data_IF_973100106727
#
_entry.id   IF_973100106727
#
_cell.length_a   1.000
_cell.length_b   1.000
_cell.length_c   1.000
_cell.angle_alpha   90.00
_cell.angle_beta   90.00
_cell.angle_gamma   90.00
#
_symmetry.space_group_name_H-M   'P 1'
#
loop_
_entity.id
_entity.type
_entity.pdbx_description
1 polymer ?
#
# COMPACT_ATOMS: atom_id res chain seq x y z
N UNK A 1 -1.19 1.08 8.06
CA UNK A 1 -1.54 0.75 9.64
C UNK A 1 -0.61 1.69 10.26
N UNK A 2 -1.57 1.97 11.69
CA UNK A 2 -0.08 2.31 12.58
C UNK A 2 0.58 2.02 13.35
N UNK A 3 1.59 1.85 12.94
CA UNK A 3 2.76 0.98 13.59
C UNK A 3 2.98 1.52 15.35
N UNK A 4 3.57 0.59 16.09
CA UNK A 4 3.77 0.96 17.60
C UNK A 4 5.29 1.40 17.19
N UNK A 5 6.27 1.13 16.35
CA UNK A 5 7.46 1.10 16.26
C UNK A 5 8.03 1.52 15.28
N UNK A 6 6.64 1.94 14.03
CA UNK A 6 7.43 2.92 12.81
C UNK A 6 8.27 2.03 12.26
N UNK A 7 9.29 2.93 11.63
CA UNK A 7 10.19 2.76 10.55
C UNK A 7 11.57 1.97 11.55
N UNK A 8 12.68 1.82 11.61
CA UNK A 8 13.71 1.67 12.29
C UNK A 8 14.58 2.34 12.65
N UNK A 9 15.29 2.60 13.54
CA UNK A 9 16.12 3.79 14.10
C UNK A 9 17.50 2.87 13.61
N UNK A 10 18.16 3.63 12.87
CA UNK A 10 19.78 3.19 12.58
C UNK A 10 20.80 3.59 13.56
N UNK A 11 21.33 2.87 13.91
CA UNK A 11 22.73 3.47 14.64
C UNK A 11 23.97 2.42 14.33
N UNK A 12 25.03 3.25 14.27
CA UNK A 12 26.41 2.27 13.83
C UNK A 12 26.72 2.07 15.33
N UNK A 13 27.37 0.65 15.31
CA UNK A 13 27.95 0.07 16.51
C UNK A 13 29.25 -0.93 15.65
N UNK A 14 30.75 -0.76 15.98
CA UNK A 14 31.72 -1.25 15.62
C UNK A 14 31.63 -1.07 14.34
N UNK A 15 31.29 -0.55 13.86
CA UNK A 15 31.38 -0.09 11.77
C UNK A 15 30.08 -0.88 11.33
N UNK A 16 29.18 -1.43 12.12
CA UNK A 16 27.80 -2.18 11.65
C UNK A 16 26.74 -1.15 11.69
N UNK A 17 26.00 -1.14 10.51
CA UNK A 17 23.92 -0.64 10.55
C UNK A 17 23.87 -1.40 11.28
N UNK A 18 22.97 -1.07 12.79
CA UNK A 18 22.02 -2.28 13.91
C UNK A 18 20.94 -0.91 14.14
N UNK A 19 19.98 -2.27 13.38
CA UNK A 19 18.29 -1.86 13.32
C UNK A 19 17.48 -1.71 14.41
N UNK A 20 17.40 -1.01 15.22
CA UNK A 20 16.34 -0.62 16.51
C UNK A 20 15.13 0.03 16.38
N UNK A 21 14.34 -0.83 17.06
CA UNK A 21 12.79 -0.04 17.19
C UNK A 21 12.84 1.30 17.40
N UNK A 22 11.64 2.32 16.75
CA UNK A 22 11.67 3.54 16.81
C UNK A 22 10.65 4.00 17.66
N UNK A 23 9.93 3.91 18.43
CA UNK A 23 9.90 4.59 19.93
C UNK A 23 8.73 5.65 19.10
N UNK A 24 8.38 6.10 18.14
CA UNK A 24 7.69 7.29 17.74
C UNK A 24 6.24 7.93 17.87
N UNK A 25 5.57 6.74 18.91
CA UNK A 25 4.49 7.11 19.49
C UNK A 25 4.96 7.39 20.99
N UNK A 26 5.93 7.30 21.78
CA UNK A 26 5.80 7.04 23.31
C UNK A 26 5.20 8.27 23.78
N UNK A 27 4.97 9.29 23.13
CA UNK A 27 4.59 10.83 23.68
C UNK A 27 3.40 10.83 22.92
N UNK A 28 2.98 10.34 22.30
CA UNK A 28 1.97 10.31 21.36
C UNK A 28 1.90 11.16 20.23
N UNK A 29 1.30 11.52 19.40
CA UNK A 29 1.03 12.00 18.70
C UNK A 29 -0.23 13.82 18.13
N UNK A 30 0.19 14.89 18.54
CA UNK A 30 -0.67 15.47 18.33
C UNK A 30 -1.59 15.97 17.05
N UNK A 31 -0.76 15.53 16.20
CA UNK A 31 -1.91 16.02 14.84
C UNK A 31 -2.64 14.69 14.12
N UNK A 32 -2.62 13.51 15.21
CA UNK A 32 -3.46 12.65 14.81
C UNK A 32 -4.86 12.49 15.80
N UNK A 33 -6.16 11.88 14.82
CA UNK A 33 -7.71 11.78 15.76
C UNK A 33 -7.77 10.83 15.51
N UNK A 34 -8.10 10.26 16.71
CA UNK A 34 -8.70 8.45 16.71
C UNK A 34 -10.13 9.23 16.78
N UNK A 35 -10.66 8.32 15.78
CA UNK A 35 -12.13 7.93 15.52
C UNK A 35 -12.76 7.05 15.47
N UNK A 36 -12.90 6.24 16.81
CA UNK A 36 -13.82 5.04 17.17
C UNK A 36 -15.13 4.91 16.64
N UNK A 37 -15.86 6.14 16.33
CA UNK A 37 -16.86 5.71 15.09
C UNK A 37 -17.58 4.91 14.41
N UNK A 38 -16.21 5.12 13.41
CA UNK A 38 -15.51 4.81 11.97
C UNK A 38 -14.71 3.58 12.33
N UNK A 39 -14.63 2.52 13.24
CA UNK A 39 -14.10 1.14 13.74
C UNK A 39 -14.98 0.20 12.95
N UNK A 40 -14.13 -0.66 12.29
CA UNK A 40 -14.76 -1.87 11.74
C UNK A 40 -14.22 -2.88 12.32
N UNK A 41 -14.75 -4.44 12.11
CA UNK A 41 -14.26 -5.44 12.98
C UNK A 41 -13.94 -5.82 11.18
N UNK A 42 -12.57 -6.74 11.92
CA UNK A 42 -11.85 -7.29 10.76
C UNK A 42 -11.65 -9.15 11.00
N UNK A 43 -12.19 -9.89 10.35
CA UNK A 43 -12.39 -11.48 10.56
C UNK A 43 -10.88 -12.05 10.42
N UNK A 44 -10.72 -12.92 10.32
CA UNK A 44 -9.79 -14.34 10.54
C UNK A 44 -10.10 -15.73 10.52
N UNK A 45 -9.07 -16.27 9.78
CA UNK A 45 -9.73 -17.93 9.96
C UNK A 45 -11.56 -18.19 9.91
N UNK A 46 -11.60 -19.19 10.42
CA UNK A 46 -12.47 -20.07 10.91
C UNK A 46 -12.83 -20.93 9.52
N UNK A 47 -13.99 -21.32 9.20
CA UNK A 47 -15.08 -21.68 8.54
C UNK A 47 -15.94 -21.08 7.68
N UNK A 48 -16.15 -21.55 6.47
CA UNK A 48 -17.80 -20.66 5.88
C UNK A 48 -18.41 -22.13 5.64
N UNK A 49 -19.65 -21.53 6.45
CA UNK A 49 -21.30 -22.01 6.11
C UNK A 49 -22.15 -21.59 5.26
N UNK A 50 -22.54 -22.65 4.23
CA UNK A 50 -23.63 -22.01 3.19
C UNK A 50 -25.03 -22.17 4.01
N UNK A 51 -25.99 -21.17 3.47
CA UNK A 51 -27.37 -21.06 3.87
C UNK A 51 -28.16 -20.11 3.01
N UNK A 52 -28.80 -21.09 2.40
CA UNK A 52 -30.23 -20.35 1.42
C UNK A 52 -31.19 -19.45 2.03
N UNK A 53 -30.84 -18.73 1.56
CA UNK A 53 -31.78 -17.34 1.59
C UNK A 53 -33.19 -17.44 1.20
N UNK A 54 -34.16 -18.07 1.30
CA UNK A 54 -35.61 -18.03 0.26
C UNK A 54 -36.05 -16.93 0.12
N UNK A 55 -36.36 -15.93 1.18
CA UNK A 55 -36.63 -14.55 0.94
C UNK A 55 -36.32 -13.57 -0.21
N UNK A 56 -34.28 -13.74 -0.19
CA UNK A 56 -34.05 -12.72 -0.80
C UNK A 56 -33.41 -14.15 -2.11
N UNK A 57 -33.74 -15.14 -2.03
CA UNK A 57 -33.45 -15.84 -3.20
C UNK A 57 -31.91 -15.83 -3.81
N UNK A 58 -30.89 -15.72 -2.74
CA UNK A 58 -29.71 -16.34 -2.58
C UNK A 58 -29.03 -17.04 -1.75
N UNK A 59 -28.03 -17.71 -2.08
CA UNK A 59 -26.74 -18.52 -1.26
C UNK A 59 -26.49 -17.07 -0.19
N UNK A 60 -26.15 -17.23 1.38
CA UNK A 60 -25.69 -16.36 2.25
C UNK A 60 -24.39 -17.39 3.00
N UNK A 61 -23.22 -16.39 2.98
CA UNK A 61 -22.10 -17.11 3.39
C UNK A 61 -21.39 -16.61 4.79
N UNK A 62 -21.44 -17.40 5.61
CA UNK A 62 -21.67 -17.02 6.99
C UNK A 62 -20.38 -17.92 7.69
N UNK A 63 -19.45 -16.38 7.89
CA UNK A 63 -18.16 -16.85 8.29
C UNK A 63 -18.49 -17.45 10.10
N UNK A 64 -18.04 -18.42 10.50
CA UNK A 64 -18.02 -19.49 12.35
C UNK A 64 -16.59 -19.30 12.62
N UNK A 65 -16.43 -19.45 13.75
CA UNK A 65 -15.54 -19.83 14.44
C UNK A 65 -13.85 -18.72 14.37
N UNK A 66 -13.96 -17.86 13.81
CA UNK A 66 -13.28 -16.97 13.56
C UNK A 66 -12.95 -16.10 14.78
N UNK A 67 -11.21 -15.56 14.47
CA UNK A 67 -10.80 -14.90 15.50
C UNK A 67 -11.06 -12.99 14.70
N UNK A 68 -11.21 -12.02 15.46
CA UNK A 68 -11.47 -10.55 15.00
C UNK A 68 -10.84 -9.83 15.76
N UNK A 69 -10.46 -8.39 15.12
CA UNK A 69 -9.96 -7.63 15.67
C UNK A 69 -11.23 -6.39 15.46
N UNK A 70 -10.29 -5.37 16.30
CA UNK A 70 -11.44 -4.00 15.94
C UNK A 70 -10.54 -3.12 15.41
N UNK A 71 -10.43 -2.95 14.05
CA UNK A 71 -10.10 -1.58 13.24
C UNK A 71 -10.43 -0.37 13.50
N UNK A 72 -9.29 0.18 14.20
CA UNK A 72 -9.84 1.60 14.89
C UNK A 72 -9.52 2.43 13.93
N UNK A 73 -9.48 3.47 12.92
CA UNK A 73 -8.91 4.72 12.43
C UNK A 73 -8.56 5.86 13.41
N UNK A 74 -6.99 6.26 12.84
CA UNK A 74 -6.71 7.46 13.04
C UNK A 74 -6.24 8.47 12.02
N UNK A 75 -7.10 9.78 11.98
CA UNK A 75 -6.79 10.40 10.96
C UNK A 75 -5.54 11.68 10.96
N UNK A 76 -5.21 11.96 10.05
CA UNK A 76 -3.55 13.21 9.69
C UNK A 76 -4.69 14.11 9.09
N UNK A 77 -4.85 15.51 9.38
CA UNK A 77 -4.80 16.29 7.81
C UNK A 77 -3.75 16.43 7.22
N UNK A 78 -3.82 16.44 5.73
CA UNK A 78 -3.06 16.67 5.02
C UNK A 78 -3.69 18.17 4.49
N UNK A 79 -2.55 19.22 4.66
CA UNK A 79 -3.21 20.31 4.46
C UNK A 79 -2.74 20.80 2.96
N UNK A 80 -3.29 21.41 1.99
CA UNK A 80 -2.30 22.14 0.84
C UNK A 80 -2.02 23.26 0.62
N UNK A 81 -1.31 23.29 0.00
CA UNK A 81 -0.37 24.45 0.21
C UNK A 81 -1.18 26.04 -0.49
N UNK A 82 -1.08 27.16 0.33
CA UNK A 82 -1.73 28.37 0.54
C UNK A 82 -3.05 28.02 -0.22
N UNK A 83 -3.80 27.19 -0.56
CA UNK A 83 -4.85 27.06 -0.47
C UNK A 83 -5.97 25.96 0.96
N UNK A 84 -7.28 26.12 0.93
CA UNK A 84 -8.11 25.19 1.41
C UNK A 84 -8.47 24.03 1.74
N UNK A 85 -7.86 23.32 0.38
CA UNK A 85 -8.08 22.13 0.90
C UNK A 85 -7.75 21.26 1.70
N UNK A 86 -8.06 20.19 3.13
CA UNK A 86 -7.31 19.54 3.80
C UNK A 86 -7.79 17.85 3.32
N UNK A 87 -7.02 17.47 2.90
CA UNK A 87 -7.11 15.85 2.81
C UNK A 87 -6.76 14.73 4.08
N UNK A 88 -7.63 13.59 4.34
CA UNK A 88 -6.99 12.72 5.64
C UNK A 88 -6.38 11.54 4.87
N UNK A 89 -5.19 11.69 5.45
CA UNK A 89 -4.63 9.96 5.65
C UNK A 89 -4.74 9.52 6.71
N UNK A 90 -5.79 8.40 6.53
CA UNK A 90 -6.08 7.50 7.68
C UNK A 90 -5.24 6.08 7.38
N UNK A 91 -5.17 6.00 8.64
CA UNK A 91 -3.82 4.73 9.49
C UNK A 91 -4.60 3.90 10.16
N UNK A 92 -4.88 2.78 10.35
CA UNK A 92 -5.70 1.34 11.44
C UNK A 92 -5.04 1.40 12.70
N UNK A 93 -5.22 1.65 13.75
CA UNK A 93 -5.19 0.92 15.32
C UNK A 93 -5.17 -0.56 15.14
N UNK A 94 -5.22 -1.54 15.83
CA UNK A 94 -5.95 -2.79 16.20
C UNK A 94 -6.46 -2.72 17.87
N UNK A 95 -7.90 -2.80 18.03
CA UNK A 95 -7.78 -2.95 19.71
C UNK A 95 -9.06 -4.57 19.79
N UNK A 96 -8.58 -4.72 20.79
CA UNK A 96 -9.24 -6.16 20.69
C UNK A 96 -10.29 -5.99 21.17
N UNK A 97 -11.46 -6.90 20.39
CA UNK A 97 -13.29 -6.94 20.60
C UNK A 97 -13.86 -7.23 21.87
N UNK A 98 -13.19 -7.91 22.63
CA UNK A 98 -13.64 -7.70 23.74
C UNK A 98 -12.74 -7.46 25.03
N UNK A 99 -13.07 -6.90 26.36
CA UNK A 99 -12.66 -6.23 27.40
C UNK A 99 -11.42 -7.07 28.27
N UNK A 100 -10.96 -7.03 28.52
CA UNK A 100 -9.83 -7.55 29.53
C UNK A 100 -10.80 -8.96 30.46
N UNK A 101 -10.55 -10.07 30.27
CA UNK A 101 -11.06 -11.18 30.73
C UNK A 101 -10.42 -11.41 31.87
N UNK A 102 -11.76 -10.55 33.60
CA UNK A 102 -11.31 -10.04 34.79
C UNK A 102 -11.43 -12.27 35.19
N UNK A 103 -12.43 -12.93 34.59
CA UNK A 103 -12.89 -14.38 35.08
C UNK A 103 -11.22 -15.05 35.39
N UNK A 104 -10.83 -14.91 33.88
CA UNK A 104 -9.78 -15.58 33.55
C UNK A 104 -8.57 -15.39 34.07
N UNK A 105 -8.11 -13.63 34.37
CA UNK A 105 -6.58 -13.75 35.38
C UNK A 105 -7.27 -13.83 36.96
N UNK A 106 -8.41 -13.90 37.33
CA UNK A 106 -8.29 -14.18 38.66
C UNK A 106 -8.67 -15.73 38.83
N UNK A 107 -8.66 -16.73 37.70
CA UNK A 107 -8.58 -18.06 38.12
C UNK A 107 -6.90 -18.40 37.61
N UNK A 108 -5.99 -17.30 37.48
CA UNK A 108 -4.88 -17.58 37.03
C UNK A 108 -4.22 -17.66 35.81
N UNK A 109 -5.15 -17.71 34.67
CA UNK A 109 -5.04 -17.77 33.34
C UNK A 109 -4.65 -16.94 32.73
N UNK A 110 -3.21 -16.06 32.96
CA UNK A 110 -2.97 -14.71 32.73
C UNK A 110 -3.02 -14.54 31.26
N UNK A 111 -2.67 -15.90 30.27
CA UNK A 111 -2.17 -15.48 28.69
C UNK A 111 -3.19 -16.00 28.26
N UNK A 112 -4.42 -16.27 28.59
CA UNK A 112 -5.97 -16.55 28.11
C UNK A 112 -6.23 -14.90 28.43
N UNK A 113 -6.47 -14.32 29.82
CA UNK A 113 -7.05 -13.22 30.01
C UNK A 113 -6.28 -11.90 29.11
N UNK A 114 -5.27 -12.26 28.23
CA UNK A 114 -4.70 -11.08 27.49
C UNK A 114 -4.57 -11.83 25.92
N UNK A 115 -5.32 -12.81 25.54
CA UNK A 115 -4.81 -13.46 24.64
C UNK A 115 -5.82 -12.62 23.28
N UNK A 116 -6.46 -11.75 23.61
CA UNK A 116 -7.16 -10.91 22.46
C UNK A 116 -6.18 -9.57 22.03
N UNK A 117 -6.18 -8.99 23.03
CA UNK A 117 -4.85 -8.09 23.29
C UNK A 117 -3.59 -8.46 22.80
N UNK A 118 -3.44 -9.44 23.11
CA UNK A 118 -2.09 -9.54 21.86
C UNK A 118 -2.13 -9.78 20.84
N UNK A 119 -3.27 -10.48 20.25
CA UNK A 119 -3.80 -10.93 19.03
C UNK A 119 -3.96 -9.57 17.91
N UNK A 120 -4.67 -8.25 18.34
CA UNK A 120 -4.45 -7.27 18.03
C UNK A 120 -3.05 -6.21 17.85
N UNK A 121 -2.57 -6.86 19.17
CA UNK A 121 -1.00 -5.74 19.28
C UNK A 121 -0.09 -6.16 18.41
N UNK A 122 -0.16 -7.65 17.74
CA UNK A 122 0.83 -8.09 16.75
C UNK A 122 0.67 -8.19 15.39
N UNK A 123 -0.42 -7.42 15.41
CA UNK A 123 -0.78 -6.85 13.89
C UNK A 123 -0.27 -5.66 13.55
N UNK A 124 -0.37 -4.61 14.55
CA UNK A 124 0.20 -3.06 14.28
C UNK A 124 1.34 -3.10 15.22
N UNK A 125 2.31 -4.11 15.37
CA UNK A 125 3.62 -3.89 16.38
C UNK A 125 4.95 -2.90 15.39
N UNK A 126 4.78 -4.52 14.60
CA UNK A 126 6.13 -4.04 13.73
C UNK A 126 5.59 -4.11 12.24
N UNK A 127 6.20 -3.14 11.32
CA UNK A 127 6.21 -2.83 9.63
C UNK A 127 7.60 -3.98 9.24
N UNK A 128 6.94 -5.02 8.35
CA UNK A 128 7.60 -5.83 7.78
C UNK A 128 8.26 -6.80 8.73
N UNK A 129 7.15 -7.66 9.12
CA UNK A 129 8.12 -8.21 10.01
C UNK A 129 8.65 -9.74 9.28
N UNK A 130 9.82 -10.33 9.87
CA UNK A 130 10.58 -11.70 9.39
C UNK A 130 9.63 -12.32 8.68
N UNK A 131 9.38 -12.77 7.54
CA UNK A 131 8.77 -13.22 6.85
C UNK A 131 9.33 -15.34 6.54
N UNK A 132 10.53 -14.84 6.80
CA UNK A 132 11.24 -16.38 6.50
C UNK A 132 10.70 -17.67 7.29
N UNK A 133 10.21 -17.56 8.11
CA UNK A 133 8.87 -18.71 8.66
C UNK A 133 7.44 -18.50 8.71
N UNK A 134 6.39 -19.50 8.63
CA UNK A 134 5.04 -19.80 8.56
C UNK A 134 4.71 -18.70 9.33
N UNK A 135 4.92 -18.13 11.14
CA UNK A 135 4.42 -17.48 11.32
C UNK A 135 4.24 -15.80 11.30
N UNK A 136 5.57 -15.69 10.70
CA UNK A 136 5.91 -14.38 10.37
C UNK A 136 5.04 -14.24 8.88
N UNK A 137 4.69 -14.53 7.73
CA UNK A 137 4.37 -15.01 6.45
C UNK A 137 2.62 -14.72 6.65
N UNK A 138 1.55 -15.79 8.15
CA UNK A 138 0.32 -15.44 8.65
C UNK A 138 0.99 -14.24 8.78
N UNK A 139 1.20 -13.47 9.84
CA UNK A 139 1.32 -12.18 10.60
C UNK A 139 1.05 -11.23 9.23
N UNK A 140 1.95 -11.23 8.40
CA UNK A 140 2.66 -10.68 7.23
C UNK A 140 1.06 -10.16 6.31
N UNK A 141 0.68 -11.55 6.24
CA UNK A 141 -1.06 -11.89 5.21
C UNK A 141 -1.88 -10.97 6.05
N UNK A 142 -1.64 -10.97 7.37
CA UNK A 142 -2.90 -10.53 8.65
C UNK A 142 -2.75 -9.10 8.11
N UNK A 143 -1.64 -8.62 8.60
CA UNK A 143 -1.64 -6.84 8.48
C UNK A 143 -2.14 -6.51 7.47
N UNK A 144 -1.92 -6.94 5.68
CA UNK A 144 -2.09 -6.76 4.67
C UNK A 144 -3.63 -6.75 4.46
N UNK A 145 -4.38 -7.48 4.90
CA UNK A 145 -5.71 -8.03 4.95
C UNK A 145 -6.61 -7.39 5.95
N UNK A 146 -6.08 -6.70 7.07
CA UNK A 146 -6.56 -5.82 8.38
C UNK A 146 -6.54 -4.27 7.90
N UNK A 147 -5.43 -4.07 6.52
CA UNK A 147 -5.46 -2.59 6.26
C UNK A 147 -6.99 -3.01 4.97
N UNK A 148 -6.44 -3.57 4.33
CA UNK A 148 -7.24 -3.67 2.88
C UNK A 148 -8.84 -3.40 3.78
N UNK A 149 -9.72 -4.66 4.51
CA UNK A 149 -10.67 -4.92 4.70
C UNK A 149 -11.35 -3.45 5.56
N UNK A 150 -10.65 -3.24 6.61
CA UNK A 150 -11.08 -1.73 6.90
C UNK A 150 -10.79 -0.65 6.25
N UNK A 151 -10.41 -0.85 5.53
CA UNK A 151 -10.03 0.42 4.86
C UNK A 151 -11.18 0.34 3.05
N UNK A 152 -11.68 -0.83 3.14
CA UNK A 152 -12.62 -0.62 2.04
C UNK A 152 -14.38 -0.70 3.04
N UNK A 153 -14.55 -1.99 4.05
CA UNK A 153 -15.18 -1.62 4.27
C UNK A 153 -15.68 0.12 5.02
N UNK A 154 -14.84 0.86 5.74
CA UNK A 154 -14.85 2.90 5.96
C UNK A 154 -15.12 3.04 4.73
N UNK A 155 -14.87 2.46 3.57
CA UNK A 155 -15.22 3.69 2.00
C UNK A 155 -16.31 3.21 1.19
N UNK A 156 -16.78 1.70 1.09
CA UNK A 156 -18.00 1.58 1.40
C UNK A 156 -19.69 2.40 2.04
N UNK A 157 -18.88 2.00 3.12
CA UNK A 157 -20.03 2.84 4.35
C UNK A 157 -20.17 4.38 4.10
N UNK A 158 -18.68 4.97 4.19
CA UNK A 158 -18.90 6.63 3.09
C UNK A 158 -19.99 7.15 2.08
N UNK A 159 -19.53 6.28 0.98
CA UNK A 159 -20.16 5.96 -0.07
C UNK A 159 -21.78 5.99 0.00
N UNK A 160 -22.06 5.14 1.05
CA UNK A 160 -23.31 4.59 0.68
C UNK A 160 -24.28 6.15 2.10
N UNK A 161 -23.69 6.82 2.40
CA UNK A 161 -24.10 8.04 2.98
C UNK A 161 -24.89 8.96 1.84
N UNK A 162 -24.46 8.66 0.85
CA UNK A 162 -24.66 10.03 0.08
C UNK A 162 -24.94 9.21 -1.60
N UNK A 163 -25.25 8.25 -1.66
CA UNK A 163 -25.23 6.98 -2.78
C UNK A 163 -26.04 5.70 -2.83
N UNK A 164 -27.17 5.59 -2.69
CA UNK A 164 -28.24 4.23 -3.14
C UNK A 164 -27.98 3.52 -3.59
N UNK A 165 -27.22 3.72 -4.80
CA UNK A 165 -26.77 2.61 -6.17
C UNK A 165 -25.29 1.80 -5.55
N UNK A 166 -25.39 1.04 -5.41
CA UNK A 166 -23.79 0.62 -5.05
C UNK A 166 -22.71 0.27 -6.08
N UNK A 167 -24.25 -0.20 -7.55
CA UNK A 167 -23.60 -0.84 -8.67
C UNK A 167 -22.58 0.63 -9.41
N UNK A 168 -22.98 1.82 -9.11
CA UNK A 168 -21.88 2.94 -9.40
C UNK A 168 -20.83 3.21 -8.56
N UNK A 169 -20.22 2.83 -7.92
CA UNK A 169 -19.29 2.91 -6.91
C UNK A 169 -18.10 3.52 -7.78
N UNK A 170 -17.92 2.58 -8.62
CA UNK A 170 -16.59 3.26 -9.58
C UNK A 170 -16.36 4.62 -9.76
N UNK A 171 -17.79 5.23 -10.56
CA UNK A 171 -18.10 6.54 -10.74
C UNK A 171 -17.68 7.59 -9.31
N UNK A 172 -17.25 7.52 -8.25
CA UNK A 172 -16.89 8.05 -7.15
C UNK A 172 -15.73 7.53 -6.07
N UNK A 173 -15.59 5.92 -6.66
CA UNK A 173 -14.14 5.98 -5.95
C UNK A 173 -12.90 5.30 -6.76
N UNK A 174 -11.86 5.56 -6.40
CA UNK A 174 -10.60 4.15 -7.03
C UNK A 174 -10.27 3.91 -6.14
N UNK A 175 -9.38 2.81 -6.23
CA UNK A 175 -9.04 1.90 -4.99
C UNK A 175 -7.44 2.07 -5.58
N UNK A 176 -6.50 2.31 -5.72
CA UNK A 176 -4.95 2.39 -6.27
C UNK A 176 -4.62 1.62 -5.23
N UNK A 177 -4.13 -0.02 -5.63
CA UNK A 177 -3.12 -0.66 -5.71
C UNK A 177 -1.78 -0.52 -5.57
N UNK A 178 -1.17 0.12 -4.57
CA UNK A 178 0.36 0.64 -4.32
C UNK A 178 0.85 -0.55 -4.25
N UNK A 179 1.77 -0.99 -4.90
CA UNK A 179 2.49 -2.69 -5.43
C UNK A 179 0.95 -3.54 -4.81
N UNK A 180 1.84 -5.22 -4.89
CA UNK A 180 0.93 -6.18 -4.56
C UNK A 180 0.47 -6.22 -3.09
N UNK A 181 0.90 -5.25 -2.13
CA UNK A 181 0.76 -5.59 -0.88
C UNK A 181 -1.49 -5.31 -0.24
N UNK A 182 -1.46 -5.03 -1.24
CA UNK A 182 -3.55 -4.69 -0.73
C UNK A 182 -3.57 -5.33 -1.98
N UNK A 183 -3.42 -6.33 -3.06
CA UNK A 183 -3.99 -6.56 -3.62
C UNK A 183 -5.37 -7.38 -3.13
N UNK A 184 -5.31 -8.43 -2.25
CA UNK A 184 -6.62 -8.22 -1.68
C UNK A 184 -7.57 -7.69 -1.49
N UNK A 185 -7.59 -6.56 -1.82
CA UNK A 185 -8.60 -5.30 -2.18
C UNK A 185 -9.48 -5.90 -3.07
N UNK A 186 -8.93 -6.55 -4.09
CA UNK A 186 -9.88 -7.11 -5.31
C UNK A 186 -10.79 -8.10 -4.89
N UNK A 187 -10.20 -9.41 -4.45
CA UNK A 187 -11.29 -10.70 -3.55
C UNK A 187 -12.32 -10.09 -2.07
N UNK A 188 -11.73 -9.17 -1.80
CA UNK A 188 -12.34 -8.86 -0.34
C UNK A 188 -13.32 -7.47 -0.73
N UNK A 189 -13.21 -6.86 -1.98
CA UNK A 189 -14.20 -5.84 -2.48
C UNK A 189 -15.21 -6.55 -3.37
N UNK A 190 -15.14 -7.69 -3.90
CA UNK A 190 -15.78 -8.51 -4.22
C UNK A 190 -17.00 -9.21 -3.16
N UNK A 191 -15.83 -9.81 -1.92
CA UNK A 191 -17.03 -10.26 -0.84
C UNK A 191 -17.88 -9.05 -0.08
N UNK A 192 -17.31 -7.43 -0.20
CA UNK A 192 -18.34 -6.72 0.40
C UNK A 192 -19.73 -6.55 -0.56
N UNK A 193 -19.01 -6.52 -1.69
CA UNK A 193 -20.24 -6.52 -2.59
C UNK A 193 -21.24 -7.65 -3.46
N UNK A 194 -20.74 -9.04 -2.72
CA UNK A 194 -21.37 -10.29 -3.37
C UNK A 194 -22.22 -10.07 -1.28
N UNK A 195 -21.48 -10.55 -0.62
CA UNK A 195 -21.97 -11.23 0.64
C UNK A 195 -22.50 -9.59 1.48
N UNK A 196 -22.38 -8.72 1.56
CA UNK A 196 -23.23 -7.66 2.42
C UNK A 196 -23.89 -6.97 1.70
N UNK A 197 -23.39 -6.15 0.28
CA UNK A 197 -24.48 -5.55 -0.65
C UNK A 197 -25.25 -6.23 -1.20
N UNK A 198 -25.17 -8.01 -1.45
CA UNK A 198 -25.82 -8.60 -2.26
C UNK A 198 -25.88 -8.48 -3.80
N UNK A 199 -25.11 -7.62 -4.63
CA UNK A 199 -25.18 -8.16 -5.80
C UNK A 199 -24.54 -9.36 -6.31
N UNK A 200 -25.10 -9.91 -7.66
CA UNK A 200 -24.32 -11.17 -8.24
C UNK A 200 -23.01 -11.00 -8.52
N UNK A 201 -22.41 -12.02 -8.83
CA UNK A 201 -20.76 -12.30 -9.43
C UNK A 201 -20.64 -11.09 -10.33
N UNK A 202 -21.37 -10.93 -11.39
CA UNK A 202 -21.05 -10.72 -12.89
C UNK A 202 -21.16 -9.08 -12.34
N UNK A 203 -22.36 -8.32 -11.73
CA UNK A 203 -22.08 -6.89 -11.25
C UNK A 203 -21.08 -6.60 -10.53
N UNK A 204 -20.80 -7.47 -9.51
CA UNK A 204 -19.56 -7.02 -8.28
C UNK A 204 -18.47 -6.96 -8.96
N UNK A 205 -18.36 -7.79 -10.19
CA UNK A 205 -16.97 -7.96 -10.97
C UNK A 205 -16.66 -6.73 -11.81
N UNK A 206 -17.70 -6.21 -12.39
CA UNK A 206 -18.08 -5.10 -13.23
C UNK A 206 -17.34 -3.92 -12.18
N UNK A 207 -17.96 -3.71 -11.15
CA UNK A 207 -18.08 -2.82 -10.11
C UNK A 207 -16.39 -2.41 -9.61
N UNK A 208 -15.87 -3.87 -9.11
CA UNK A 208 -14.08 -4.29 -8.64
C UNK A 208 -13.31 -4.11 -10.22
N UNK A 209 -13.74 -3.91 -11.14
CA UNK A 209 -12.53 -4.47 -12.35
C UNK A 209 -12.92 -2.26 -12.42
N UNK A 210 -13.75 -1.61 -12.40
CA UNK A 210 -13.88 -0.29 -12.53
C UNK A 210 -13.21 0.40 -11.28
N UNK A 211 -13.16 0.23 -10.29
CA UNK A 211 -12.72 0.44 -9.24
C UNK A 211 -11.38 0.67 -8.74
N UNK A 212 -10.76 -0.84 -9.27
CA UNK A 212 -9.09 -0.99 -8.85
C UNK A 212 -8.29 -0.92 -10.14
N UNK A 213 -7.53 -0.28 -9.49
CA UNK A 213 -5.71 0.29 -10.36
C UNK A 213 -4.52 -0.71 -9.43
N UNK A 214 -3.56 -0.81 -10.50
CA UNK A 214 -2.53 -1.62 -10.04
C UNK A 214 -1.23 -0.47 -10.26
N UNK A 215 -0.21 -0.15 -9.41
CA UNK A 215 1.00 0.26 -9.70
C UNK A 215 2.16 -0.90 -9.22
N UNK A 216 2.78 -1.27 -10.26
CA UNK A 216 4.24 -1.85 -9.76
C UNK A 216 5.23 -1.56 -9.73
N UNK A 217 6.13 -1.95 -8.63
CA UNK A 217 7.00 -1.05 -8.50
C UNK A 217 8.65 -1.24 -8.39
N UNK A 218 8.15 -2.99 -8.78
CA UNK A 218 9.71 -4.14 -8.74
C UNK A 218 9.57 -4.29 -10.44
N UNK A 219 10.71 -4.94 -10.75
CA UNK A 219 11.02 -5.29 -11.91
C UNK A 219 11.73 -7.15 -11.61
N UNK A 220 12.17 -7.50 -10.48
CA UNK A 220 12.49 -8.92 -10.23
C UNK A 220 11.35 -9.55 -9.91
N UNK A 221 11.45 -10.74 -11.16
CA UNK A 221 10.12 -12.04 -10.83
C UNK A 221 10.24 -12.42 -9.70
N UNK A 222 11.30 -12.43 -9.21
CA UNK A 222 11.28 -13.46 -7.55
C UNK A 222 10.96 -12.58 -6.56
N UNK A 223 10.56 -10.91 -6.70
CA UNK A 223 10.13 -10.62 -5.85
C UNK A 223 8.63 -10.30 -5.79
N UNK A 224 8.14 -10.35 -7.00
CA UNK A 224 6.71 -10.50 -6.93
C UNK A 224 5.76 -11.58 -5.80
N UNK A 225 5.40 -11.02 -4.70
CA UNK A 225 4.33 -11.77 -3.78
C UNK A 225 3.23 -12.58 -4.21
N UNK A 226 3.85 -13.46 -3.65
CA UNK A 226 2.94 -15.08 -3.45
C UNK A 226 2.64 -15.26 -2.18
N UNK A 227 1.52 -16.25 -2.02
CA UNK A 227 0.99 -16.65 -0.59
C UNK A 227 0.65 -18.21 -0.99
N UNK A 228 1.50 -18.91 0.11
CA UNK A 228 0.76 -20.33 -0.04
C UNK A 228 -0.79 -20.71 -0.31
N UNK A 229 -0.89 -21.30 -0.33
CA UNK A 229 -2.80 -21.66 -0.87
C UNK A 229 -3.29 -22.09 0.36
N UNK A 230 -2.57 -22.66 1.60
CA UNK A 230 -2.74 -23.35 2.54
C UNK A 230 -2.83 -22.28 3.55
N UNK A 231 -1.91 -21.49 3.70
CA UNK A 231 -1.98 -20.37 4.47
C UNK A 231 -3.31 -19.26 3.94
N UNK A 232 -3.14 -19.12 2.84
CA UNK A 232 -3.91 -18.09 2.12
C UNK A 232 -5.60 -18.64 3.04
N UNK A 233 -6.16 -19.57 2.22
CA UNK A 233 -7.02 -20.27 2.54
C UNK A 233 -7.16 -20.31 4.10
N UNK A 234 -6.73 -20.85 4.80
CA UNK A 234 -7.35 -21.22 6.42
C UNK A 234 -6.96 -19.72 7.19
N UNK A 235 -6.49 -18.51 6.66
CA UNK A 235 -6.78 -17.34 7.00
C UNK A 235 -7.92 -16.38 6.70
N UNK A 236 -7.76 -16.62 5.50
CA UNK A 236 -8.72 -15.89 4.52
C UNK A 236 -9.99 -17.14 3.31
N UNK A 237 -10.41 -17.98 4.64
CA UNK A 237 -11.53 -18.79 3.88
C UNK A 237 -12.81 -18.52 2.81
N UNK A 238 -13.08 -17.46 3.20
CA UNK A 238 -13.96 -16.47 2.09
C UNK A 238 -13.30 -16.14 1.04
N UNK A 239 -12.74 -15.42 1.75
CA UNK A 239 -11.79 -14.05 0.12
C UNK A 239 -10.87 -15.12 -0.84
N UNK A 240 -10.68 -16.91 -0.08
CA UNK A 240 -9.74 -17.80 -1.05
C UNK A 240 -11.10 -18.05 -2.04
N UNK A 241 -12.30 -18.58 -1.16
CA UNK A 241 -13.16 -19.20 -2.67
C UNK A 241 -13.33 -17.90 -3.47
N UNK A 242 -13.20 -16.66 -3.46
CA UNK A 242 -13.67 -15.59 -4.46
C UNK A 242 -12.39 -16.01 -5.42
N UNK A 243 -11.26 -16.12 -4.74
CA UNK A 243 -9.79 -15.75 -5.54
C UNK A 243 -10.03 -17.17 -6.54
N UNK A 244 -10.39 -18.13 -5.93
CA UNK A 244 -10.64 -19.76 -6.78
C UNK A 244 -11.32 -19.09 -7.98
N UNK A 245 -12.66 -18.65 -8.05
CA UNK A 245 -13.06 -18.02 -8.82
C UNK A 245 -12.67 -17.33 -9.92
N UNK A 246 -12.01 -16.17 -9.53
CA UNK A 246 -11.34 -15.26 -10.32
C UNK A 246 -10.66 -16.00 -11.07
N UNK A 247 -9.52 -16.76 -10.76
CA UNK A 247 -8.22 -17.56 -11.10
C UNK A 247 -9.60 -18.69 -12.66
N UNK A 248 -10.16 -19.13 -12.01
CA UNK A 248 -11.23 -20.17 -12.96
C UNK A 248 -11.52 -19.26 -13.79
N UNK A 249 -12.11 -18.29 -14.04
CA UNK A 249 -12.73 -16.89 -15.34
C UNK A 249 -11.79 -16.61 -15.47
N UNK A 250 -10.53 -16.58 -14.85
CA UNK A 250 -9.27 -15.52 -15.66
C UNK A 250 -8.70 -16.77 -17.02
N UNK A 251 -8.72 -17.82 -16.48
CA UNK A 251 -7.53 -19.11 -16.63
C UNK A 251 -8.93 -19.52 -18.21
N UNK A 252 -10.17 -19.13 -17.95
CA UNK A 252 -10.97 -19.80 -19.18
C UNK A 252 -11.20 -18.70 -19.83
N UNK A 253 -11.09 -17.83 -19.86
CA UNK A 253 -10.41 -16.13 -20.71
C UNK A 253 -9.30 -16.40 -21.80
N UNK A 254 -8.22 -16.99 -20.67
CA UNK A 254 -6.88 -17.20 -21.07
C UNK A 254 -6.68 -18.58 -22.61
N UNK A 255 -7.56 -19.58 -22.26
CA UNK A 255 -7.66 -20.22 -22.93
C UNK A 255 -9.03 -20.43 -24.69
N UNK A 256 -9.60 -19.34 -24.15
CA UNK A 256 -10.65 -18.95 -25.20
C UNK A 256 -9.73 -17.96 -26.17
N UNK A 257 -8.88 -16.92 -25.67
CA UNK A 257 -7.66 -16.39 -26.36
C UNK A 257 -6.42 -17.42 -26.92
N UNK A 258 -5.70 -17.95 -26.53
CA UNK A 258 -4.99 -18.76 -27.12
C UNK A 258 -5.27 -20.69 -26.44
N UNK A 259 -6.36 -20.71 -27.81
CA UNK A 259 -6.58 -22.30 -27.60
C UNK A 259 -5.25 -23.35 -27.53
N UNK A 260 -5.25 -24.13 -26.77
CA UNK A 260 -4.33 -25.21 -26.82
C UNK A 260 -3.25 -24.41 -25.99
N UNK A 261 -2.78 -23.45 -25.61
CA UNK A 261 -1.32 -23.03 -25.20
C UNK A 261 -1.54 -23.42 -23.63
N UNK A 262 -1.52 -24.32 -22.65
CA UNK A 262 -1.57 -24.43 -21.27
C UNK A 262 0.00 -23.73 -20.72
N UNK A 263 1.14 -23.33 -21.62
CA UNK A 263 1.74 -22.63 -21.14
C UNK A 263 1.61 -20.96 -20.65
N UNK A 264 0.69 -20.70 -21.70
CA UNK A 264 0.25 -19.35 -21.38
C UNK A 264 -0.50 -19.31 -20.19
N UNK A 265 -1.51 -20.43 -20.06
CA UNK A 265 -2.64 -20.46 -18.53
C UNK A 265 -1.27 -21.16 -17.29
N UNK A 266 0.03 -21.79 -17.09
CA UNK A 266 0.84 -21.60 -16.56
C UNK A 266 1.34 -20.31 -16.24
N UNK A 267 1.90 -19.63 -17.04
CA UNK A 267 2.36 -18.65 -16.75
C UNK A 267 1.46 -17.52 -16.27
N UNK A 268 0.67 -17.56 -16.56
CA UNK A 268 -0.65 -16.06 -16.55
C UNK A 268 -1.66 -16.20 -15.35
N UNK A 269 -1.85 -17.53 -14.99
CA UNK A 269 -2.99 -18.29 -14.10
C UNK A 269 -2.19 -17.25 -12.54
N UNK A 270 -3.66 -17.04 -11.52
CA UNK A 270 -3.60 -16.74 -10.37
C UNK A 270 -3.25 -17.39 -9.27
N UNK A 271 -3.60 -18.89 -9.60
CA UNK A 271 -3.23 -19.59 -8.79
C UNK A 271 -2.44 -20.94 -9.60
N UNK A 272 -1.49 -21.20 -9.22
CA UNK A 272 -0.36 -22.24 -9.70
C UNK A 272 0.64 -22.37 -8.49
N UNK A 273 0.70 -23.73 -8.68
CA UNK A 273 1.98 -24.60 -8.07
C UNK A 273 1.86 -24.31 -6.40
N UNK A 274 0.55 -24.59 -5.61
CA UNK A 274 0.49 -24.36 -4.19
C UNK A 274 0.29 -22.76 -3.76
N UNK A 275 0.54 -22.04 -4.95
CA UNK A 275 1.03 -20.51 -4.73
C UNK A 275 -0.68 -19.68 -5.29
N UNK A 276 -0.89 -18.36 -4.34
CA UNK A 276 -1.73 -17.26 -4.94
C UNK A 276 -0.38 -16.50 -5.73
N UNK A 277 -0.48 -16.38 -6.80
CA UNK A 277 0.17 -14.88 -7.51
C UNK A 277 -0.22 -14.06 -7.32
N UNK A 278 0.02 -12.68 -6.10
CA UNK A 278 -0.91 -11.87 -6.45
C UNK A 278 -1.18 -10.20 -7.69
N UNK A 279 0.27 -10.28 -7.88
CA UNK A 279 0.45 -9.54 -9.19
C UNK A 279 -0.48 -9.42 -10.15
N UNK A 280 -0.68 -11.11 -10.93
CA UNK A 280 -1.59 -11.54 -11.92
C UNK A 280 -2.95 -11.36 -11.31
N UNK A 281 -2.91 -11.33 -10.23
CA UNK A 281 -4.69 -11.26 -9.59
C UNK A 281 -4.82 -9.14 -10.00
N UNK A 282 -3.76 -8.87 -9.68
CA UNK A 282 -4.09 -7.53 -9.45
C UNK A 282 -4.16 -6.87 -11.09
N UNK A 283 -4.01 -7.49 -11.98
CA UNK A 283 -3.10 -7.60 -13.35
C UNK A 283 -4.96 -7.84 -13.92
N UNK A 284 -5.09 -8.93 -13.30
CA UNK A 284 -6.79 -9.14 -13.88
C UNK A 284 -7.54 -8.43 -13.66
N UNK A 285 -7.62 -7.98 -12.26
CA UNK A 285 -8.66 -7.32 -12.29
C UNK A 285 -8.63 -5.64 -12.14
N UNK A 286 -7.87 -5.22 -12.41
CA UNK A 286 -7.14 -3.51 -12.50
C UNK A 286 -7.49 -3.16 -13.96
N UNK A 287 -8.16 -1.96 -14.04
CA UNK A 287 -8.52 -1.28 -14.93
C UNK A 287 -7.41 -0.79 -15.87
N UNK A 288 -6.16 -1.02 -14.50
CA UNK A 288 -4.76 0.26 -14.88
C UNK A 288 -3.51 -0.34 -14.10
N UNK A 289 -2.50 -0.68 -14.95
CA UNK A 289 -1.40 -1.25 -14.93
C UNK A 289 -0.84 -0.27 -15.28
N UNK A 290 0.81 0.16 -13.79
CA UNK A 290 1.39 1.60 -14.70
C UNK A 290 2.75 1.08 -13.78
N UNK A 291 3.64 1.02 -14.58
CA UNK A 291 5.13 1.77 -13.86
C UNK A 291 5.36 2.66 -13.63
N UNK A 292 6.52 2.54 -13.12
CA UNK A 292 7.30 4.09 -12.05
C UNK A 292 7.98 4.70 -12.78
N UNK A 293 8.47 4.17 -14.17
CA UNK A 293 9.23 4.99 -15.25
C UNK A 293 9.13 5.29 -16.60
N UNK A 294 9.65 5.39 -17.25
CA UNK A 294 9.44 5.11 -18.84
C UNK A 294 10.07 3.56 -19.43
N UNK A 295 11.32 3.58 -18.50
CA UNK A 295 12.13 2.64 -18.65
C UNK A 295 11.75 1.12 -18.21
N UNK A 296 11.36 1.47 -16.55
CA UNK A 296 10.38 0.48 -16.11
C UNK A 296 9.23 -0.07 -16.32
N UNK A 297 8.60 0.62 -17.21
CA UNK A 297 7.00 -0.08 -17.66
C UNK A 297 7.09 -0.38 -19.19
N UNK A 298 8.42 0.16 -19.65
CA UNK A 298 9.03 -0.81 -20.95
C UNK A 298 9.47 -2.14 -21.03
N UNK A 299 10.08 -2.50 -19.86
CA UNK A 299 10.88 -3.33 -19.03
C UNK A 299 9.84 -4.90 -18.77
N UNK A 300 8.44 -3.86 -17.76
CA UNK A 300 7.03 -4.61 -17.61
C UNK A 300 6.48 -5.33 -18.97
N UNK A 301 6.20 -4.40 -20.08
CA UNK A 301 5.55 -4.70 -21.04
C UNK A 301 6.62 -5.50 -22.17
N UNK A 302 7.69 -5.38 -21.74
CA UNK A 302 8.86 -6.66 -23.40
C UNK A 302 8.81 -8.22 -22.38
N UNK A 303 8.91 -7.72 -20.79
CA UNK A 303 9.64 -8.80 -20.20
C UNK A 303 8.97 -9.34 -19.42
N UNK A 304 9.13 -8.56 -18.12
CA UNK A 304 8.38 -9.29 -17.38
C UNK A 304 6.68 -9.70 -17.26
N UNK A 305 6.03 -8.80 -17.66
CA UNK A 305 4.37 -9.18 -17.91
C UNK A 305 4.31 -8.65 -19.72
N UNK A 306 4.98 -9.18 -20.17
CA UNK A 306 5.05 -9.84 -21.44
C UNK A 306 3.75 -9.88 -21.67
N UNK A 307 3.24 -11.71 -21.13
CA UNK A 307 1.61 -12.58 -21.65
C UNK A 307 1.07 -11.43 -21.21
N UNK A 308 0.85 -10.72 -20.38
CA UNK A 308 -0.35 -9.58 -19.47
C UNK A 308 -0.44 -8.69 -20.62
N UNK A 309 0.26 -8.24 -21.28
CA UNK A 309 0.65 -7.10 -21.99
C UNK A 309 0.07 -7.14 -23.32
N UNK A 310 0.33 -8.15 -23.87
CA UNK A 310 -0.21 -9.02 -25.14
C UNK A 310 -1.10 -8.97 -25.02
N UNK A 311 -2.15 -9.66 -24.13
CA UNK A 311 -3.79 -10.17 -23.90
C UNK A 311 -4.83 -8.96 -23.41
N UNK A 312 -3.79 -7.92 -22.51
CA UNK A 312 -4.86 -6.61 -22.31
C UNK A 312 -3.58 -5.34 -22.54
N UNK A 313 -3.34 -5.01 -23.68
CA UNK A 313 -2.68 -4.00 -23.74
C UNK A 313 -2.83 -2.63 -23.61
N UNK A 314 -4.12 -1.89 -23.44
CA UNK A 314 -4.57 -1.05 -23.11
C UNK A 314 -4.90 -0.68 -21.61
N UNK A 315 -4.35 -1.80 -20.85
CA UNK A 315 -4.40 -1.40 -19.25
C UNK A 315 -3.14 -0.96 -18.40
N UNK A 316 -1.73 -1.02 -19.78
CA UNK A 316 -0.66 -0.61 -19.44
C UNK A 316 -0.06 0.46 -19.75
N UNK A 317 0.41 1.22 -18.43
CA UNK A 317 0.79 2.86 -18.64
C UNK A 317 2.03 2.83 -18.29
N UNK A 318 2.47 4.28 -18.22
CA UNK A 318 3.68 4.67 -17.37
C UNK A 318 3.24 5.73 -16.19
N UNK A 319 3.36 6.02 -15.22
CA UNK A 319 3.30 7.48 -14.38
C UNK A 319 4.50 7.44 -13.37
N UNK A 320 5.53 8.34 -14.30
CA UNK A 320 6.55 8.33 -13.49
C UNK A 320 6.65 9.34 -12.46
N UNK A 321 7.37 8.63 -11.30
CA UNK A 321 7.66 8.94 -9.55
C UNK A 321 8.31 10.46 -9.74
N UNK A 322 7.54 10.98 -9.03
CA UNK A 322 7.81 12.65 -8.59
C UNK A 322 7.80 12.73 -7.19
N UNK A 323 8.49 14.52 -7.19
CA UNK A 323 8.54 14.49 -5.68
C UNK A 323 7.68 16.25 -5.60
N UNK A 324 7.48 16.81 -4.02
CA UNK A 324 6.92 17.76 -4.29
C UNK A 324 8.24 18.83 -4.33
N UNK A 325 8.07 19.70 -4.54
CA UNK A 325 9.12 20.51 -4.77
C UNK A 325 9.29 21.50 -3.75
N UNK A 326 8.27 21.77 -2.76
CA UNK A 326 8.16 22.34 -1.71
C UNK A 326 8.86 21.94 -0.52
N UNK A 327 8.69 20.48 -0.34
CA UNK A 327 9.65 19.66 0.63
C UNK A 327 11.09 19.40 0.00
N UNK A 328 11.08 18.69 -1.35
CA UNK A 328 12.50 18.68 -1.63
C UNK A 328 13.82 19.68 -2.03
N UNK A 329 12.93 20.87 -2.25
CA UNK A 329 13.79 22.18 -3.39
C UNK A 329 13.55 23.32 -2.04
N UNK A 330 12.00 23.84 -1.86
CA UNK A 330 12.11 24.81 -1.35
C UNK A 330 12.43 24.73 0.38
N UNK A 331 12.12 23.90 0.67
CA UNK A 331 12.17 23.45 2.32
C UNK A 331 13.69 22.84 2.19
N UNK A 332 13.88 21.30 1.40
CA UNK A 332 15.28 20.60 1.82
C UNK A 332 16.62 21.44 1.20
N UNK A 333 16.17 22.65 0.31
CA UNK A 333 17.32 23.74 -0.43
C UNK A 333 17.24 25.18 -0.39
N UNK A 334 16.99 25.16 0.72
CA UNK A 334 16.74 27.13 1.05
C UNK A 334 17.96 27.73 -0.25
N UNK A 335 18.62 27.53 -0.04
CA UNK A 335 19.94 28.16 -0.73
C UNK A 335 19.71 28.63 -2.16
N UNK A 336 19.34 27.00 -2.95
CA UNK A 336 18.88 26.64 -4.10
C UNK A 336 17.33 27.75 -4.68
N UNK A 337 15.92 27.24 -3.72
CA UNK A 337 15.42 27.53 -3.70
C UNK A 337 15.62 29.44 -3.82
N UNK A 338 15.94 30.16 -3.09
CA UNK A 338 16.45 31.15 -3.37
C UNK A 338 16.51 32.19 -4.36
N UNK A 339 17.82 30.89 -5.15
CA UNK A 339 18.69 31.47 -5.91
C UNK A 339 17.36 31.45 -7.02
N UNK A 340 16.66 30.22 -7.19
CA UNK A 340 15.88 30.16 -8.48
C UNK A 340 14.96 31.28 -8.21
N UNK A 341 14.51 31.33 -7.09
CA UNK A 341 13.12 32.60 -7.28
C UNK A 341 13.88 34.47 -7.50
N UNK A 342 15.07 34.39 -7.15
CA UNK A 342 15.49 35.51 -7.80
C UNK A 342 15.84 35.35 -9.34
N UNK A 343 15.92 34.34 -9.66
CA UNK A 343 16.04 34.56 -11.10
C UNK A 343 14.81 34.10 -12.48
N UNK A 344 13.92 33.84 -11.28
CA UNK A 344 12.39 33.37 -12.48
C UNK A 344 11.04 33.59 -11.37
N UNK A 345 11.19 34.19 -10.58
CA UNK A 345 10.23 34.59 -9.48
C UNK A 345 9.80 33.56 -8.85
N UNK A 346 8.92 33.71 -7.79
CA UNK A 346 8.13 32.62 -6.66
C UNK A 346 7.30 31.40 -7.54
N UNK A 347 6.60 31.74 -8.51
CA UNK A 347 5.71 31.06 -9.31
C UNK A 347 5.96 29.40 -9.41
N UNK A 348 6.92 29.15 -9.59
CA UNK A 348 7.26 27.58 -9.46
C UNK A 348 7.22 27.01 -8.16
N UNK A 349 6.99 27.64 -7.09
CA UNK A 349 6.69 26.87 -5.84
C UNK A 349 4.98 26.17 -6.07
N UNK A 350 3.94 26.80 -6.65
CA UNK A 350 3.03 26.51 -6.95
C UNK A 350 3.11 25.56 -8.53
N UNK A 351 3.91 25.98 -9.50
CA UNK A 351 3.79 25.45 -10.59
C UNK A 351 5.32 24.81 -10.76
N UNK A 352 5.52 23.72 -11.30
CA UNK A 352 6.69 23.03 -11.10
C UNK A 352 7.16 23.28 -12.53
N UNK A 353 6.15 23.87 -13.20
CA UNK A 353 6.81 23.73 -14.90
C UNK A 353 7.71 25.04 -15.12
N UNK A 354 7.45 26.07 -14.36
CA UNK A 354 8.03 27.45 -14.64
C UNK A 354 9.71 27.10 -14.31
N UNK A 355 9.90 26.08 -13.44
CA UNK A 355 11.09 25.90 -13.57
C UNK A 355 12.28 25.88 -14.76
N UNK A 356 11.28 25.38 -15.67
CA UNK A 356 11.69 25.59 -17.54
C UNK A 356 11.94 26.72 -17.89
N UNK A 357 11.86 28.03 -17.54
CA UNK A 357 12.65 29.16 -17.32
C UNK A 357 14.02 29.38 -17.11
N UNK A 358 14.79 28.72 -16.33
CA UNK A 358 15.94 28.40 -16.20
C UNK A 358 16.63 27.54 -17.51
N UNK A 359 16.63 27.16 -18.01
CA UNK A 359 16.97 26.72 -19.50
C UNK A 359 17.58 27.82 -20.02
N UNK A 360 17.74 28.60 -20.65
CA UNK A 360 18.42 29.90 -20.78
C UNK A 360 19.97 29.98 -19.94
N UNK A 361 19.41 29.91 -19.00
CA UNK A 361 20.52 30.59 -18.13
C UNK A 361 21.66 28.99 -17.98
N UNK A 362 21.06 28.39 -18.66
CA UNK A 362 22.67 27.38 -18.93
C UNK A 362 23.99 27.58 -19.80
N UNK A 363 23.75 28.75 -20.42
CA UNK A 363 24.61 29.47 -21.45
C UNK A 363 25.36 30.48 -20.61
N UNK A 364 24.73 31.23 -19.66
CA UNK A 364 25.13 31.92 -18.84
C UNK A 364 26.09 31.73 -17.56
N UNK A 365 27.33 32.10 -17.77
CA UNK A 365 28.38 31.52 -17.47
C UNK A 365 28.67 32.28 -15.62
N UNK A 366 27.94 33.48 -15.55
CA UNK A 366 27.66 34.09 -13.97
C UNK A 366 26.38 33.09 -13.28
N UNK A 367 25.72 32.93 -13.93
CA UNK A 367 23.96 31.58 -13.48
C UNK A 367 25.05 30.62 -13.21
N UNK A 368 25.59 30.14 -14.15
CA UNK A 368 26.57 28.47 -13.59
C UNK A 368 27.47 28.65 -12.43
N UNK A 369 28.34 30.01 -12.30
CA UNK A 369 29.06 30.22 -10.82
C UNK A 369 28.38 30.18 -9.84
N UNK A 370 27.35 30.63 -10.06
CA UNK A 370 26.87 30.83 -8.72
C UNK A 370 25.66 29.52 -8.40
N UNK A 371 25.26 29.19 -9.19
CA UNK A 371 24.76 27.18 -9.09
C UNK A 371 25.62 26.76 -8.31
N UNK A 372 26.46 26.59 -8.87
CA UNK A 372 27.97 25.47 -8.51
C UNK A 372 28.73 26.58 -7.24
N UNK A 373 28.38 27.52 -6.91
CA UNK A 373 28.72 28.18 -5.66
C UNK A 373 27.73 27.17 -4.49
N UNK A 374 26.07 27.80 -4.99
CA UNK A 374 24.90 26.95 -3.90
C UNK A 374 25.57 26.17 -3.69
N UNK A 375 25.97 24.58 -4.66
CA UNK A 375 26.56 23.46 -4.31
C UNK A 375 27.47 23.18 -3.26
N UNK A 376 28.67 24.09 -3.72
CA UNK A 376 30.10 24.30 -2.71
C UNK A 376 29.49 24.60 -1.28
N UNK A 377 28.75 25.72 -1.00
CA UNK A 377 28.04 25.73 0.30
C UNK A 377 27.39 24.79 0.73
N UNK A 378 26.96 24.19 0.04
CA UNK A 378 26.19 23.31 1.03
C UNK A 378 26.61 21.85 1.28
N UNK A 379 28.08 21.63 0.09
CA UNK A 379 29.26 20.57 0.67
C UNK A 379 29.86 20.89 1.87
N UNK A 380 30.59 22.48 2.00
CA UNK A 380 31.01 22.71 2.88
C UNK A 380 30.33 22.51 4.34
N UNK A 381 28.78 22.99 4.38
CA UNK A 381 27.96 22.80 5.51
C UNK A 381 27.95 21.19 5.98
N UNK A 382 27.74 19.97 5.35
CA UNK A 382 28.06 18.59 5.33
C UNK A 382 29.50 18.20 5.26
N UNK A 383 30.46 18.60 5.17
CA UNK A 383 31.78 18.37 5.63
C UNK A 383 31.81 19.02 7.15
N UNK A 384 31.17 19.78 7.40
CA UNK A 384 31.41 20.25 9.02
C UNK A 384 30.71 19.43 9.98
N UNK A 385 29.15 18.92 9.44
CA UNK A 385 28.66 17.88 9.90
C UNK A 385 29.33 16.58 9.73
N UNK A 386 29.75 16.47 9.14
CA UNK A 386 30.56 14.70 9.02
C UNK A 386 31.85 15.05 10.14
N UNK A 387 32.63 16.11 9.83
CA UNK A 387 33.55 16.27 11.36
C UNK A 387 33.19 16.16 12.81
N UNK A 388 31.79 17.17 12.83
CA UNK A 388 31.43 16.97 14.12
C UNK A 388 30.56 15.89 14.91
N UNK A 389 30.14 14.97 14.04
CA UNK A 389 29.19 13.94 14.37
C UNK A 389 30.28 12.47 14.22
N UNK A 390 31.30 12.39 12.61
CA UNK A 390 31.90 10.97 12.90
C UNK A 390 33.54 11.57 13.29
N UNK A 391 34.06 12.56 13.24
CA UNK A 391 35.50 12.83 13.44
C UNK A 391 35.84 13.05 11.88
N UNK A 392 35.28 12.64 10.84
CA UNK A 392 36.43 12.58 9.74
C UNK A 392 36.58 14.18 9.37
N UNK A 393 37.24 14.02 8.85
CA UNK A 393 37.63 15.25 7.56
C UNK A 393 37.56 14.77 5.91
N UNK A 394 36.56 15.74 5.44
CA UNK A 394 36.11 15.58 4.32
C UNK A 394 36.50 16.76 3.21
N UNK A 395 37.07 16.48 2.20
CA UNK A 395 37.27 18.06 1.41
C UNK A 395 35.92 18.31 0.48
N UNK A 396 35.29 19.48 0.78
CA UNK A 396 34.02 19.68 0.00
C UNK A 396 33.98 19.65 -1.46
N UNK A 397 35.34 19.79 -1.70
CA UNK A 397 35.71 20.03 -3.45
C UNK A 397 35.71 18.37 -4.22
N UNK A 398 35.35 17.14 -3.21
CA UNK A 398 35.11 16.21 -3.79
C UNK A 398 34.25 15.47 -4.15
N UNK A 399 33.83 14.50 -4.65
CA UNK A 399 32.52 14.01 -5.11
C UNK A 399 32.22 13.07 -4.52
N UNK A 400 30.74 13.37 -3.86
CA UNK A 400 30.26 12.89 -2.63
C UNK A 400 29.27 11.96 -3.03
N UNK A 401 29.34 10.67 -3.33
CA UNK A 401 28.63 9.80 -3.82
C UNK A 401 27.62 9.28 -2.53
N UNK A 402 26.63 9.44 -3.21
CA UNK A 402 25.28 8.82 -1.85
C UNK A 402 24.61 7.62 -2.36
N UNK A 403 24.47 6.60 -1.98
CA UNK A 403 23.90 5.47 -2.08
C UNK A 403 22.55 5.81 -1.78
#
# INVERSE_FOLDING_TARGET
IRYQYGMFKQKIKDGYQIEVPDEWLKNGNPFELKRPEYAKEVRFGGNIRTEYDEAAGRINFIQENYQSVMAVPYDYPVVGYGNHIVNTLRIWDAEPITDFQLDSFDKGEYDKAVEQKNLAKNIVEVLYPNDNHYEGKELRLKQQYFFVSASLQAAVAKYKKNHDDITKLYEKMTIQMNDTHPTVSVAELMRILMDEEGLGWDEAWEVTTKTCAYTNHTIMAEALEKWPIDLFSRLLPRVYQIVEEIDRRFVNKIREMYPGNEEKVRKMAILWDGQVRMAHMAIAAGYSVNGVAKLHTEILKNQELKDFYQMMPEKFNNKTNGITQRRFLAHGNPLLADWITDKIGDGWITDLSQIAKLKPLVEDEDARREFMEIKYQNKVRLAKYIKEHNGIDVDPRSIFDIQ
#
